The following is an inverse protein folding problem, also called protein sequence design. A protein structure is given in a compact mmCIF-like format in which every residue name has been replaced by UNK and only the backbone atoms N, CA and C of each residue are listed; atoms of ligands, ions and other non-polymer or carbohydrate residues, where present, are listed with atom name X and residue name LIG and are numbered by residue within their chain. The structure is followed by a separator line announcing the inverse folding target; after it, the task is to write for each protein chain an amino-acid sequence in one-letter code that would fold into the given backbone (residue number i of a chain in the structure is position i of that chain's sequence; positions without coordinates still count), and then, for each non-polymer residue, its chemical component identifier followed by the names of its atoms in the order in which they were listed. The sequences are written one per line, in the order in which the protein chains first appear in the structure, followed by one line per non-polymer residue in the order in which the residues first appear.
data_IF_232843436067
#
_entry.id   IF_232843436067
#
_cell.length_a   1.000
_cell.length_b   1.000
_cell.length_c   1.000
_cell.angle_alpha   90.00
_cell.angle_beta   90.00
_cell.angle_gamma   90.00
#
_symmetry.space_group_name_H-M   'P 1'
#
loop_
_entity.id
_entity.type
_entity.pdbx_description
1 polymer ?
#
# COMPACT_ATOMS: atom_id res chain seq x y z
N UNK A 1 1.16 10.40 26.06
CA UNK A 1 0.92 10.48 25.06
C UNK A 1 -0.70 9.68 24.71
N UNK A 2 -1.66 10.12 25.00
CA UNK A 2 -2.96 9.54 24.16
C UNK A 2 -3.01 9.65 22.75
N UNK A 3 -3.04 8.36 21.81
CA UNK A 3 -3.29 8.59 20.57
C UNK A 3 -4.28 8.18 20.45
N UNK A 4 -5.31 8.60 19.54
CA UNK A 4 -6.30 7.92 18.84
C UNK A 4 -6.21 7.46 16.95
N UNK A 5 -6.58 6.74 16.50
CA UNK A 5 -5.71 5.82 15.41
C UNK A 5 -7.17 5.89 14.28
N UNK A 6 -7.20 6.11 13.44
CA UNK A 6 -8.08 5.80 12.30
C UNK A 6 -7.65 4.85 11.33
N UNK A 7 -7.55 3.73 11.21
CA UNK A 7 -7.09 2.69 9.66
C UNK A 7 -8.35 2.31 9.12
N UNK A 8 -8.46 2.71 7.82
CA UNK A 8 -9.95 1.92 7.72
C UNK A 8 -10.00 0.91 6.48
N UNK A 9 -8.51 0.54 5.83
CA UNK A 9 -8.29 -0.46 5.09
C UNK A 9 -6.77 -1.46 5.68
N UNK A 10 -7.24 -2.85 5.00
CA UNK A 10 -5.71 -3.96 6.01
C UNK A 10 -4.60 -3.47 5.65
N UNK A 11 -4.12 -2.52 4.19
CA UNK A 11 -2.98 -2.53 4.11
C UNK A 11 -2.60 -1.05 5.09
N UNK A 12 -3.89 -0.28 5.43
CA UNK A 12 -3.59 0.90 6.25
C UNK A 12 -3.50 0.26 7.40
N UNK A 13 -3.76 -0.59 8.36
CA UNK A 13 -4.13 -1.46 9.21
C UNK A 13 -2.27 -1.79 9.63
N UNK A 14 -1.64 -2.26 8.47
CA UNK A 14 -0.04 -2.74 8.52
C UNK A 14 0.57 -1.31 8.80
N UNK A 15 0.75 -0.92 7.85
CA UNK A 15 1.06 0.90 8.14
C UNK A 15 1.46 1.53 9.06
N UNK A 16 -0.31 1.25 10.14
CA UNK A 16 -0.31 1.67 11.07
C UNK A 16 0.38 1.41 12.65
N UNK A 17 0.31 -0.10 12.32
CA UNK A 17 1.19 -0.79 13.53
C UNK A 17 2.74 -0.59 13.44
N UNK A 18 3.21 -0.47 11.76
CA UNK A 18 4.71 -0.30 11.62
C UNK A 18 4.78 1.25 12.74
N UNK A 19 3.81 2.53 12.40
CA UNK A 19 4.34 3.72 13.29
C UNK A 19 4.03 3.33 14.99
N UNK A 20 2.79 2.15 15.08
CA UNK A 20 2.34 2.40 16.55
C UNK A 20 3.68 1.47 17.10
N UNK A 21 4.39 1.21 16.60
CA UNK A 21 5.65 0.19 17.53
C UNK A 21 6.37 1.14 16.94
N UNK A 22 7.08 2.15 16.40
CA UNK A 22 7.97 2.92 16.23
C UNK A 22 7.67 4.25 17.81
N UNK A 23 6.64 4.42 17.78
CA UNK A 23 6.18 5.51 18.54
C UNK A 23 6.22 4.38 19.86
N UNK A 24 6.03 3.21 20.36
CA UNK A 24 6.57 2.62 21.34
C UNK A 24 7.96 2.89 21.91
N UNK A 25 8.45 2.13 21.07
CA UNK A 25 10.31 2.36 21.05
C UNK A 25 10.45 3.33 21.91
N UNK A 26 9.98 4.94 21.49
CA UNK A 26 10.66 5.93 21.77
C UNK A 26 9.86 6.34 23.00
N UNK A 27 8.38 6.18 23.00
CA UNK A 27 7.96 6.75 24.30
C UNK A 27 6.87 5.00 24.35
N UNK A 28 7.67 4.64 25.62
CA UNK A 28 6.44 3.14 25.68
C UNK A 28 5.38 3.70 26.81
N UNK A 29 5.09 4.89 27.44
CA UNK A 29 4.40 5.35 28.29
C UNK A 29 3.00 5.65 27.21
N UNK A 30 2.79 5.71 26.17
CA UNK A 30 1.77 6.05 25.24
C UNK A 30 0.65 5.03 24.74
N UNK A 31 -0.38 5.68 25.23
CA UNK A 31 -1.69 4.75 25.19
C UNK A 31 -2.18 4.76 24.13
N UNK A 32 -2.93 3.48 23.23
CA UNK A 32 -3.03 4.05 21.99
C UNK A 32 -4.56 2.96 22.17
N UNK A 33 -5.37 3.77 21.25
CA UNK A 33 -7.03 3.31 20.96
C UNK A 33 -7.01 3.52 19.66
N UNK A 34 -8.41 2.52 19.25
CA UNK A 34 -8.78 3.52 17.93
C UNK A 34 -9.44 2.45 17.17
N UNK A 35 -9.64 2.78 16.02
CA UNK A 35 -10.29 1.85 14.77
C UNK A 35 -9.53 1.15 14.16
N UNK A 36 -9.33 -0.23 13.70
CA UNK A 36 -8.17 -0.57 13.33
C UNK A 36 -8.25 -2.00 13.11
N UNK A 37 -7.09 -2.84 12.47
CA UNK A 37 -7.29 -4.53 12.68
C UNK A 37 -6.63 -5.33 13.54
N UNK A 38 -5.85 -6.55 13.36
CA UNK A 38 -5.32 -7.42 13.85
C UNK A 38 -3.92 -6.67 14.00
N UNK A 39 -3.21 -6.28 12.88
CA UNK A 39 -1.76 -5.67 12.98
C UNK A 39 -1.45 -4.56 13.94
N UNK A 40 -2.20 -3.75 14.22
CA UNK A 40 -2.33 -2.54 15.41
C UNK A 40 -3.06 -3.15 16.41
N UNK A 41 -3.57 -4.12 16.90
CA UNK A 41 -4.28 -4.81 18.15
C UNK A 41 -3.14 -5.41 18.15
N UNK A 42 -2.11 -6.31 17.61
CA UNK A 42 -0.92 -6.90 18.20
C UNK A 42 0.15 -5.83 18.44
N UNK A 43 0.52 -4.65 18.05
CA UNK A 43 1.36 -4.04 18.25
C UNK A 43 0.78 -3.09 19.90
N UNK A 44 -0.56 -3.84 20.66
CA UNK A 44 -1.44 -2.98 21.81
C UNK A 44 -2.14 -2.01 21.50
N UNK A 45 -2.84 -1.34 20.12
CA UNK A 45 -4.03 -0.55 19.84
C UNK A 45 -4.82 -1.35 20.49
N UNK A 46 -5.64 -0.76 21.59
CA UNK A 46 -6.92 -1.07 22.32
C UNK A 46 -8.32 -0.80 20.90
N UNK A 47 -8.30 -1.59 20.48
CA UNK A 47 -9.56 -1.55 19.18
C UNK A 47 -10.90 -1.50 19.63
N UNK A 48 -11.43 0.25 19.69
CA UNK A 48 -13.00 0.24 19.85
C UNK A 48 -13.80 -0.27 19.06
N UNK A 49 -12.93 -0.54 17.31
CA UNK A 49 -13.73 -0.95 16.26
C UNK A 49 -12.61 -1.73 15.59
N UNK A 50 -13.45 -2.88 15.37
CA UNK A 50 -11.97 -3.94 14.29
C UNK A 50 -12.81 -3.79 13.02
N UNK A 51 -11.91 -3.63 12.42
CA UNK A 51 -12.24 -3.62 10.23
C UNK A 51 -12.33 -4.97 9.88
N UNK A 52 -13.50 -5.01 9.05
CA UNK A 52 -14.14 -6.05 8.34
C UNK A 52 -12.73 -6.47 7.40
N UNK A 53 -12.51 -7.95 7.20
CA UNK A 53 -11.38 -8.27 6.55
C UNK A 53 -11.62 -7.60 5.11
N UNK A 54 -12.76 -7.21 4.51
CA UNK A 54 -13.14 -7.02 3.35
C UNK A 54 -14.15 -5.96 3.37
N UNK A 55 -12.76 -4.29 2.91
CA UNK A 55 -13.52 -3.10 3.03
C UNK A 55 -14.70 -2.66 2.00
N UNK A 56 -15.69 -2.29 2.21
CA UNK A 56 -16.57 -1.42 1.46
C UNK A 56 -15.80 -0.91 -0.12
N UNK A 57 -15.95 -1.31 -0.79
CA UNK A 57 -15.21 -1.18 -2.41
C UNK A 57 -16.51 -0.88 -3.53
N UNK A 58 -16.89 0.02 -4.03
CA UNK A 58 -17.73 0.36 -4.94
C UNK A 58 -18.58 1.82 -4.76
N UNK A 59 -18.94 2.44 -5.55
CA UNK A 59 -19.55 3.96 -5.94
C UNK A 59 -21.36 3.15 -5.49
N UNK A 60 -21.38 1.75 -5.96
CA UNK A 60 -22.68 1.51 -5.62
C UNK A 60 -23.46 0.49 -4.30
N UNK A 61 -22.17 0.56 -3.26
CA UNK A 61 -22.25 -0.20 -2.76
C UNK A 61 -22.10 1.50 -1.34
N UNK A 62 -21.24 1.87 -1.54
CA UNK A 62 -21.38 3.01 -0.51
C UNK A 62 -22.77 3.78 -0.54
N UNK A 63 -23.58 3.82 -1.54
CA UNK A 63 -25.64 4.11 -1.88
C UNK A 63 -25.96 3.42 -0.96
N UNK A 64 -25.62 2.38 -0.84
CA UNK A 64 -26.20 1.05 -0.62
C UNK A 64 -26.12 1.03 1.41
N UNK A 65 -25.15 1.27 1.22
CA UNK A 65 -24.17 1.72 2.82
C UNK A 65 -24.84 2.91 3.41
N UNK A 66 -25.32 3.50 2.86
CA UNK A 66 -25.57 5.15 3.56
C UNK A 66 -25.45 5.25 4.97
N UNK A 67 -26.45 4.32 5.42
CA UNK A 67 -27.23 4.20 6.80
C UNK A 67 -25.79 4.00 7.47
N UNK A 68 -25.40 3.14 6.86
CA UNK A 68 -23.93 1.91 8.13
C UNK A 68 -22.65 3.34 8.33
N UNK A 69 -22.79 3.62 7.01
CA UNK A 69 -21.36 5.07 6.84
C UNK A 69 -21.56 5.57 8.31
N UNK A 70 -23.21 6.32 7.96
CA UNK A 70 -23.51 7.43 8.98
C UNK A 70 -23.32 7.06 10.46
N UNK A 71 -23.82 6.03 10.24
CA UNK A 71 -23.39 5.78 11.82
C UNK A 71 -22.55 4.84 12.64
N UNK A 72 -21.44 4.83 11.66
CA UNK A 72 -19.75 4.53 11.68
C UNK A 72 -18.93 6.18 12.21
N UNK A 73 -19.34 6.83 11.36
CA UNK A 73 -19.24 8.67 11.80
C UNK A 73 -19.78 9.13 12.44
N UNK A 74 -20.85 8.47 13.27
CA UNK A 74 -21.06 8.67 14.65
C UNK A 74 -20.52 8.40 15.56
N UNK A 75 -20.08 6.61 15.77
CA UNK A 75 -20.08 6.10 16.60
C UNK A 75 -18.19 6.37 16.72
N UNK A 76 -17.44 6.79 15.58
CA UNK A 76 -16.19 7.41 15.78
C UNK A 76 -16.13 8.31 16.82
N UNK A 77 -16.87 9.37 16.66
CA UNK A 77 -16.64 10.74 17.41
C UNK A 77 -17.13 10.78 18.47
N UNK A 78 -17.66 9.69 19.34
CA UNK A 78 -18.05 9.08 20.35
C UNK A 78 -16.94 8.92 21.18
N UNK A 79 -16.15 8.07 20.30
CA UNK A 79 -15.01 7.25 20.72
C UNK A 79 -13.80 7.98 20.89
N UNK A 80 -13.73 8.85 20.19
CA UNK A 80 -12.80 9.80 20.09
C UNK A 80 -12.92 10.74 21.11
N UNK A 81 -14.63 10.98 21.78
CA UNK A 81 -14.53 12.07 22.43
C UNK A 81 -14.28 11.71 23.60
N UNK A 82 -14.85 10.26 23.84
CA UNK A 82 -14.49 9.47 25.28
C UNK A 82 -13.24 9.25 25.68
N UNK A 83 -12.84 8.92 24.79
CA UNK A 83 -10.99 8.59 24.73
C UNK A 83 -10.10 9.96 24.82
N UNK A 84 -10.73 10.96 24.42
CA UNK A 84 -9.58 12.49 25.09
C UNK A 84 -8.18 12.11 24.26
N UNK A 85 -8.31 12.08 23.01
CA UNK A 85 -6.54 12.04 22.61
C UNK A 85 -5.89 13.20 22.71
N UNK A 86 -5.06 13.30 23.01
CA UNK A 86 -3.67 14.00 22.92
C UNK A 86 -3.50 14.69 21.25
N UNK A 87 -3.29 13.72 20.47
CA UNK A 87 -3.24 13.68 18.99
C UNK A 87 -4.27 12.40 18.21
N UNK A 88 -5.19 12.92 17.06
CA UNK A 88 -5.77 11.60 16.41
C UNK A 88 -5.12 11.63 14.89
N UNK A 89 -4.55 10.28 14.84
CA UNK A 89 -3.41 9.92 13.31
C UNK A 89 -4.83 9.16 12.45
N UNK A 90 -4.96 9.81 11.51
CA UNK A 90 -5.75 9.22 10.21
C UNK A 90 -4.49 8.37 9.09
N UNK A 91 -4.90 7.39 8.96
CA UNK A 91 -4.27 6.80 7.86
C UNK A 91 -5.27 6.16 6.65
N UNK A 92 -4.08 6.40 5.92
CA UNK A 92 -5.23 6.17 4.27
C UNK A 92 -6.93 6.56 4.35
N UNK A 93 -7.75 6.04 3.74
CA UNK A 93 -8.96 5.57 3.46
C UNK A 93 -9.64 7.33 3.33
N UNK A 94 -9.19 7.82 2.47
CA UNK A 94 -9.45 9.09 2.44
C UNK A 94 -10.90 9.59 2.39
N UNK A 95 -11.63 8.65 2.02
CA UNK A 95 -13.10 9.30 1.81
C UNK A 95 -13.73 9.14 2.99
N UNK A 96 -13.20 8.24 4.46
CA UNK A 96 -13.73 8.59 5.57
C UNK A 96 -12.93 9.28 6.14
N UNK A 97 -11.46 9.45 6.26
CA UNK A 97 -10.50 10.07 7.24
C UNK A 97 -10.71 11.87 6.95
N UNK A 98 -10.67 12.02 5.89
CA UNK A 98 -10.90 13.60 5.50
C UNK A 98 -11.76 14.12 6.20
N UNK A 99 -13.53 13.49 6.62
CA UNK A 99 -13.97 13.88 7.00
C UNK A 99 -14.29 14.35 8.24
N UNK A 100 -13.44 12.79 8.98
CA UNK A 100 -13.14 12.97 10.78
C UNK A 100 -12.51 14.02 10.89
N UNK A 101 -11.13 14.50 10.08
CA UNK A 101 -10.06 15.49 9.78
C UNK A 101 -10.97 16.63 10.26
N UNK A 102 -11.50 16.95 9.59
CA UNK A 102 -12.52 18.29 9.17
C UNK A 102 -13.00 18.79 10.40
N UNK A 103 -14.18 17.69 11.11
CA UNK A 103 -14.31 17.60 12.40
C UNK A 103 -13.79 17.70 13.30
N UNK A 104 -12.50 16.90 13.55
CA UNK A 104 -11.22 17.05 14.73
C UNK A 104 -11.12 18.14 14.32
N UNK A 105 -10.70 19.06 13.68
CA UNK A 105 -10.00 20.15 13.52
C UNK A 105 -11.13 21.35 14.14
N UNK A 106 -12.24 21.19 13.87
CA UNK A 106 -13.38 21.99 14.62
C UNK A 106 -13.65 22.25 16.07
N UNK A 107 -13.06 20.90 16.32
CA UNK A 107 -13.18 20.66 17.74
C UNK A 107 -12.05 21.28 18.56
N UNK A 108 -11.13 21.45 17.79
CA UNK A 108 -9.66 22.16 18.45
C UNK A 108 -8.75 21.55 18.55
N UNK A 109 -8.72 19.80 18.07
CA UNK A 109 -7.85 18.21 18.17
C UNK A 109 -6.52 18.79 17.67
N UNK A 110 -5.91 18.35 17.57
CA UNK A 110 -4.55 17.82 16.85
C UNK A 110 -4.58 16.87 15.97
N UNK A 111 -4.38 16.96 14.63
CA UNK A 111 -4.45 16.17 13.35
C UNK A 111 -3.83 15.67 12.54
N UNK A 112 -3.14 14.50 12.74
CA UNK A 112 -1.75 13.87 12.02
C UNK A 112 -2.42 12.83 10.54
N UNK A 113 -2.23 13.17 9.23
CA UNK A 113 -2.46 12.64 8.46
C UNK A 113 -1.05 11.70 7.91
N UNK A 114 -1.35 10.38 8.25
CA UNK A 114 -0.29 9.17 7.51
C UNK A 114 -0.87 8.77 6.42
N UNK A 115 -0.36 8.47 5.52
CA UNK A 115 -0.47 8.54 4.30
C UNK A 115 -1.63 9.34 3.41
N UNK A 116 -1.32 10.10 2.57
CA UNK A 116 -2.19 11.22 2.61
C UNK A 116 -2.89 10.52 1.62
N UNK A 117 -3.95 10.79 1.13
CA UNK A 117 -4.47 10.45 -0.51
C UNK A 117 -3.76 10.97 -1.74
N UNK A 118 -3.08 10.13 -2.24
CA UNK A 118 -2.49 10.39 -3.82
C UNK A 118 -3.37 11.32 -4.88
N UNK A 119 -3.39 12.27 -4.03
CA UNK A 119 -3.86 13.98 -4.84
C UNK A 119 -2.87 14.50 -6.32
N UNK A 120 -2.19 13.62 -5.99
CA UNK A 120 -0.59 14.06 -7.15
C UNK A 120 -1.42 13.48 -8.86
N UNK A 121 -2.20 11.99 -8.06
CA UNK A 121 -2.74 11.26 -9.26
C UNK A 121 -3.50 11.88 -9.80
N UNK A 122 -4.98 11.88 -8.90
CA UNK A 122 -6.50 12.34 -9.27
C UNK A 122 -6.82 12.87 -8.34
N UNK A 123 -7.70 13.73 -8.48
CA UNK A 123 -8.52 14.50 -7.48
C UNK A 123 -7.97 15.44 -6.73
N UNK A 124 -7.01 16.30 -7.35
CA UNK A 124 -6.17 17.04 -6.67
C UNK A 124 -7.14 18.37 -6.03
N UNK A 125 -8.74 18.68 -6.00
CA UNK A 125 -9.01 19.69 -5.04
C UNK A 125 -9.34 19.22 -3.84
N UNK A 126 -8.87 17.49 -3.55
CA UNK A 126 -8.88 17.72 -2.06
C UNK A 126 -7.64 18.00 -0.91
N UNK A 127 -6.71 18.27 -1.98
CA UNK A 127 -5.77 18.69 -1.35
C UNK A 127 -5.41 20.07 -0.21
N UNK A 128 -6.72 20.92 -0.37
CA UNK A 128 -6.93 22.30 -0.11
C UNK A 128 -8.10 21.72 1.02
N UNK A 129 -8.64 20.50 0.63
CA UNK A 129 -9.12 20.02 2.44
C UNK A 129 -8.38 19.22 3.56
N UNK A 130 -7.38 18.43 2.63
CA UNK A 130 -6.69 17.67 3.64
C UNK A 130 -5.69 18.85 4.21
N UNK A 131 -4.78 19.89 3.64
CA UNK A 131 -3.95 20.89 4.22
C UNK A 131 -5.12 21.79 5.27
N UNK A 132 -6.08 22.14 4.96
CA UNK A 132 -6.95 22.66 5.92
C UNK A 132 -7.44 21.91 7.39
N UNK A 133 -7.13 20.97 7.30
CA UNK A 133 -8.25 19.77 8.12
C UNK A 133 -7.17 18.84 9.07
N UNK A 134 -6.11 19.57 8.91
CA UNK A 134 -4.02 18.84 9.47
C UNK A 134 -3.75 19.85 9.84
N UNK A 135 -2.47 18.95 11.11
CA UNK A 135 -1.66 20.10 11.54
C UNK A 135 -0.75 19.45 11.21
N UNK A 136 0.00 18.26 10.62
CA UNK A 136 0.91 17.34 9.87
C UNK A 136 0.63 15.99 9.24
N UNK A 137 1.46 16.50 7.94
CA UNK A 137 0.95 15.03 6.48
C UNK A 137 2.15 14.57 6.72
N UNK A 138 2.19 13.02 7.07
CA UNK A 138 3.28 12.29 6.50
C UNK A 138 2.97 11.41 5.97
N UNK A 139 4.07 11.33 4.49
CA UNK A 139 4.35 10.37 3.52
C UNK A 139 5.25 9.16 3.54
N UNK A 140 5.17 8.08 3.13
CA UNK A 140 5.72 7.58 2.82
C UNK A 140 6.73 6.92 1.91
N UNK A 141 6.09 8.12 0.70
CA UNK A 141 6.84 8.26 -0.42
C UNK A 141 7.42 9.44 -1.11
N UNK A 142 8.74 9.27 -1.05
CA UNK A 142 9.60 10.28 -1.26
C UNK A 142 9.40 11.21 -2.04
N UNK A 143 9.03 11.74 -2.92
CA UNK A 143 8.56 12.36 -4.51
C UNK A 143 7.27 13.19 -3.92
N UNK A 144 6.84 13.03 -2.76
CA UNK A 144 5.20 13.58 -2.77
C UNK A 144 6.02 14.87 -1.35
N UNK A 145 6.64 15.16 -1.27
CA UNK A 145 7.29 16.26 0.25
C UNK A 145 7.49 17.28 -1.29
N UNK A 146 8.39 16.90 -2.52
CA UNK A 146 8.63 17.98 -3.21
C UNK A 146 7.30 18.21 -4.60
N UNK A 147 6.24 17.68 -4.43
CA UNK A 147 5.46 17.74 -5.11
C UNK A 147 4.30 18.78 -4.25
N UNK A 148 4.21 18.71 -3.28
CA UNK A 148 3.17 19.32 -2.03
C UNK A 148 4.18 21.08 -1.61
N UNK A 149 5.20 20.94 -1.29
CA UNK A 149 6.23 21.94 -1.51
C UNK A 149 6.14 22.94 -2.86
N UNK A 150 5.53 22.33 -4.26
CA UNK A 150 5.57 23.31 -5.46
C UNK A 150 3.82 23.34 -5.37
N UNK A 151 3.48 22.90 -4.69
CA UNK A 151 1.97 23.38 -4.48
C UNK A 151 1.53 24.93 -3.11
N UNK A 152 2.91 24.70 -2.49
CA UNK A 152 2.68 25.54 -1.38
C UNK A 152 2.49 24.99 0.03
N UNK A 153 2.16 23.85 0.06
CA UNK A 153 2.14 23.08 1.35
C UNK A 153 3.23 22.34 1.73
N UNK A 154 3.22 21.98 2.94
CA UNK A 154 4.32 21.41 3.87
C UNK A 154 3.48 19.61 3.70
N UNK A 155 4.25 18.75 3.73
CA UNK A 155 4.18 17.45 3.62
C UNK A 155 5.47 16.81 4.20
N UNK A 156 6.02 15.82 5.00
CA UNK A 156 7.28 15.50 5.50
C UNK A 156 7.20 13.91 5.05
N UNK A 157 8.00 13.25 4.03
CA UNK A 157 8.42 11.76 3.77
C UNK A 157 9.17 11.42 5.22
N UNK A 158 8.72 10.09 5.68
CA UNK A 158 9.30 9.84 7.33
C UNK A 158 9.67 8.51 7.17
N UNK A 159 9.90 8.25 6.01
CA UNK A 159 10.95 7.02 5.47
C UNK A 159 9.48 5.61 5.06
N UNK A 160 9.84 4.86 4.61
CA UNK A 160 8.70 3.82 4.35
C UNK A 160 9.37 2.46 4.81
N UNK A 161 7.80 2.06 5.52
CA UNK A 161 8.18 0.74 6.24
C UNK A 161 8.34 -0.39 5.66
N UNK A 162 8.78 -0.49 4.23
CA UNK A 162 8.89 -1.85 3.88
C UNK A 162 10.71 -1.85 3.28
N UNK A 163 11.06 -0.30 3.27
CA UNK A 163 12.35 -0.33 3.24
C UNK A 163 12.80 -1.03 4.50
N UNK A 164 12.39 -0.42 5.72
CA UNK A 164 13.03 -1.06 6.51
C UNK A 164 12.82 -2.34 6.63
N UNK A 165 11.52 -2.90 6.71
CA UNK A 165 11.13 -4.69 6.45
C UNK A 165 12.13 -5.15 5.83
N UNK A 166 12.39 -4.94 4.53
CA UNK A 166 13.17 -5.73 3.72
C UNK A 166 15.04 -4.95 3.71
N UNK A 167 15.30 -4.66 4.19
CA UNK A 167 16.82 -4.36 4.65
C UNK A 167 17.65 -5.40 4.39
N UNK A 168 18.62 -5.27 3.48
CA UNK A 168 19.68 -6.46 4.23
C UNK A 168 19.40 -7.62 3.45
N UNK A 169 17.82 -8.09 3.03
CA UNK A 169 17.05 -9.06 2.36
C UNK A 169 17.47 -8.64 1.03
N UNK A 170 17.39 -10.45 0.34
CA UNK A 170 17.43 -10.47 -1.13
C UNK A 170 16.79 -11.70 -1.36
N UNK A 171 16.22 -12.05 -2.85
CA UNK A 171 15.68 -12.95 -3.40
C UNK A 171 15.96 -13.08 -4.27
N UNK A 172 16.85 -12.28 -4.79
CA UNK A 172 17.15 -12.79 -6.48
C UNK A 172 18.33 -13.63 -6.83
N UNK A 173 17.90 -14.60 -7.65
CA UNK A 173 18.20 -15.65 -7.63
C UNK A 173 18.66 -16.13 -9.27
N UNK A 174 19.54 -15.29 -9.83
CA UNK A 174 19.94 -15.72 -11.57
C UNK A 174 20.07 -16.44 -12.47
N UNK A 175 20.40 -17.59 -11.90
CA UNK A 175 20.60 -18.80 -12.20
C UNK A 175 19.26 -19.74 -11.59
N UNK A 176 18.19 -19.69 -10.59
CA UNK A 176 16.98 -20.49 -10.19
C UNK A 176 16.35 -20.10 -11.64
N UNK A 177 15.20 -21.31 -11.93
CA UNK A 177 14.24 -21.47 -12.94
C UNK A 177 12.75 -20.90 -11.70
N UNK A 178 13.11 -20.48 -10.60
CA UNK A 178 11.29 -19.48 -10.05
C UNK A 178 11.09 -18.31 -10.57
N UNK A 179 9.98 -18.45 -10.79
CA UNK A 179 9.03 -17.89 -11.11
C UNK A 179 8.14 -17.09 -9.74
N UNK A 180 7.95 -15.89 -9.23
CA UNK A 180 7.35 -15.57 -8.46
C UNK A 180 6.11 -14.85 -9.04
N UNK A 181 4.87 -15.11 -8.82
CA UNK A 181 3.25 -14.34 -9.29
C UNK A 181 2.57 -13.83 -8.27
N UNK A 182 2.17 -12.73 -8.26
CA UNK A 182 1.65 -12.02 -8.01
C UNK A 182 -0.13 -11.46 -8.24
N UNK A 183 -0.79 -12.18 -8.29
CA UNK A 183 -2.31 -12.02 -9.29
C UNK A 183 -2.60 -10.37 -8.95
N UNK A 184 -2.57 -10.14 -7.25
CA UNK A 184 -3.34 -8.99 -7.02
C UNK A 184 -3.65 -9.57 -5.39
N UNK A 185 -4.39 -8.53 -4.91
CA UNK A 185 -4.97 -8.52 -3.43
C UNK A 185 -6.77 -8.58 -3.76
N UNK A 186 -7.09 -8.48 -4.98
CA UNK A 186 -8.51 -8.17 -5.03
C UNK A 186 -9.18 -9.40 -6.02
N UNK A 187 -10.50 -9.46 -5.96
CA UNK A 187 -11.24 -10.92 -6.72
C UNK A 187 -10.76 -10.70 -8.24
N UNK A 188 -11.40 -9.47 -8.52
CA UNK A 188 -11.46 -8.55 -10.07
C UNK A 188 -9.43 -8.40 -10.92
N UNK A 189 -8.88 -8.75 -9.66
CA UNK A 189 -7.44 -8.22 -10.54
C UNK A 189 -7.06 -10.27 -10.55
N UNK A 190 -7.20 -11.28 -9.83
CA UNK A 190 -7.23 -12.30 -9.79
C UNK A 190 -7.89 -13.02 -11.21
N UNK A 191 -9.21 -12.81 -11.05
CA UNK A 191 -9.70 -13.41 -12.10
C UNK A 191 -9.32 -13.02 -13.60
N UNK A 192 -9.05 -11.97 -13.41
CA UNK A 192 -8.23 -11.37 -14.80
C UNK A 192 -6.90 -11.98 -15.11
N UNK A 193 -5.98 -12.06 -14.69
CA UNK A 193 -4.64 -11.99 -14.21
C UNK A 193 -4.47 -13.90 -14.38
N UNK A 194 -4.66 -14.82 -13.14
CA UNK A 194 -4.66 -16.27 -12.50
C UNK A 194 -4.92 -16.60 -13.98
N UNK A 195 -5.94 -16.45 -14.68
CA UNK A 195 -5.32 -17.74 -16.08
C UNK A 195 -4.31 -17.62 -17.25
N UNK A 196 -3.87 -15.97 -17.19
CA UNK A 196 -2.95 -16.02 -18.19
C UNK A 196 -1.77 -16.41 -17.61
N UNK A 197 -1.87 -16.19 -16.08
CA UNK A 197 -0.49 -16.92 -15.58
C UNK A 197 -0.48 -18.48 -15.62
N UNK A 198 -1.44 -19.11 -15.67
CA UNK A 198 -1.97 -20.31 -15.68
C UNK A 198 -1.21 -20.67 -16.84
N UNK A 199 -1.71 -20.42 -18.17
CA UNK A 199 -1.51 -20.17 -19.88
C UNK A 199 0.04 -19.93 -20.10
N UNK A 200 0.80 -19.08 -19.39
CA UNK A 200 2.17 -19.07 -19.17
C UNK A 200 2.84 -19.89 -18.39
N UNK A 201 2.40 -20.63 -17.96
CA UNK A 201 3.59 -21.78 -16.62
C UNK A 201 3.53 -22.91 -17.73
N UNK A 202 2.06 -23.18 -18.71
CA UNK A 202 2.22 -24.32 -19.45
C UNK A 202 3.27 -23.97 -20.61
N UNK A 203 3.28 -22.47 -21.08
CA UNK A 203 4.01 -22.18 -22.05
C UNK A 203 5.33 -22.55 -21.97
N UNK A 204 6.08 -22.43 -20.62
CA UNK A 204 7.45 -22.39 -19.92
C UNK A 204 7.16 -23.68 -18.73
N UNK A 205 8.02 -24.89 -19.33
CA UNK A 205 7.33 -26.23 -18.66
C UNK A 205 8.94 -26.19 -18.35
N UNK A 206 10.03 -25.66 -18.30
CA UNK A 206 11.28 -25.52 -17.71
C UNK A 206 11.32 -24.92 -16.60
N UNK A 207 10.63 -23.70 -16.09
CA UNK A 207 10.05 -23.14 -15.45
C UNK A 207 9.32 -23.53 -13.75
N UNK A 208 9.28 -23.24 -12.43
CA UNK A 208 8.51 -23.36 -11.46
C UNK A 208 8.02 -21.92 -11.49
N UNK A 209 6.49 -22.14 -11.04
CA UNK A 209 5.96 -20.95 -10.50
C UNK A 209 5.19 -21.28 -9.03
N UNK A 210 5.67 -19.89 -8.39
CA UNK A 210 4.74 -19.89 -7.25
C UNK A 210 3.89 -18.63 -7.25
N UNK A 211 2.71 -18.95 -6.81
CA UNK A 211 1.80 -17.79 -6.93
C UNK A 211 1.65 -17.76 -5.62
N UNK A 212 1.65 -16.18 -4.98
CA UNK A 212 1.45 -16.31 -3.66
C UNK A 212 0.00 -15.71 -3.46
N UNK A 213 -0.82 -16.04 -2.88
CA UNK A 213 -2.28 -15.85 -2.49
C UNK A 213 -2.14 -14.66 -1.35
N UNK A 214 -2.98 -13.96 -1.79
CA UNK A 214 -3.47 -13.10 -0.47
C UNK A 214 -4.56 -13.89 0.31
N UNK A 215 -4.35 -13.70 1.64
CA UNK A 215 -5.25 -13.69 2.79
C UNK A 215 -6.94 -13.22 2.29
N UNK A 216 -6.58 -12.08 1.64
CA UNK A 216 -7.95 -11.21 1.77
C UNK A 216 -8.80 -12.13 0.14
N UNK A 217 -8.17 -12.75 -0.30
CA UNK A 217 -8.80 -13.58 -1.35
C UNK A 217 -9.26 -14.96 -1.37
N UNK A 218 -8.66 -15.56 -0.34
CA UNK A 218 -8.56 -17.12 -0.37
C UNK A 218 -10.07 -17.48 0.05
N UNK A 219 -10.89 -16.84 0.33
CA UNK A 219 -12.59 -17.82 -0.21
C UNK A 219 -12.94 -17.64 -1.05
N UNK A 220 -12.34 -16.64 -1.96
CA UNK A 220 -12.86 -16.22 -3.15
C UNK A 220 -12.17 -16.50 -4.43
N UNK A 221 -10.81 -17.59 -4.03
CA UNK A 221 -10.02 -18.61 -5.22
C UNK A 221 -10.74 -18.92 -6.39
N UNK A 222 -10.31 -18.39 -7.75
CA UNK A 222 -10.99 -19.45 -8.54
C UNK A 222 -10.53 -20.58 -8.42
N UNK A 223 -11.69 -21.44 -8.78
CA UNK A 223 -11.46 -23.14 -9.11
C UNK A 223 -10.87 -23.18 -10.44
N UNK A 224 -9.81 -22.50 -10.72
CA UNK A 224 -9.01 -23.74 -11.92
C UNK A 224 -8.14 -24.33 -11.95
N UNK A 225 -8.13 -25.21 -12.95
CA UNK A 225 -7.49 -26.49 -12.84
C UNK A 225 -5.57 -25.46 -12.64
N UNK A 226 -4.76 -25.99 -11.69
CA UNK A 226 -3.65 -26.09 -11.64
C UNK A 226 -3.08 -26.63 -12.44
N UNK A 227 -1.53 -25.97 -13.48
CA UNK A 227 -0.78 -26.48 -13.92
C UNK A 227 0.28 -27.45 -12.61
N UNK A 228 0.84 -28.28 -13.38
CA UNK A 228 1.59 -29.47 -12.81
C UNK A 228 3.15 -28.24 -12.05
N UNK A 229 3.77 -27.60 -13.23
CA UNK A 229 4.91 -26.45 -12.66
C UNK A 229 4.38 -25.53 -11.72
N UNK A 230 3.23 -25.29 -11.34
CA UNK A 230 2.76 -24.12 -10.36
C UNK A 230 2.13 -24.89 -8.93
N UNK A 231 3.28 -24.00 -8.19
CA UNK A 231 2.42 -23.56 -6.73
C UNK A 231 1.99 -22.75 -5.95
N UNK A 232 0.84 -22.98 -5.56
CA UNK A 232 0.13 -21.90 -4.66
C UNK A 232 0.63 -21.82 -3.37
N UNK A 233 0.54 -20.47 -2.82
CA UNK A 233 1.45 -20.58 -1.54
C UNK A 233 0.17 -19.31 -0.59
N UNK A 234 0.12 -20.00 0.72
CA UNK A 234 -0.17 -18.75 1.45
C UNK A 234 0.89 -18.53 2.64
N UNK A 235 1.51 -17.86 2.25
CA UNK A 235 2.59 -16.60 2.86
C UNK A 235 2.63 -15.91 2.36
N UNK A 236 3.65 -14.81 3.53
CA UNK A 236 4.53 -13.57 2.85
C UNK A 236 4.94 -13.61 1.89
N UNK A 237 5.37 -12.39 1.46
CA UNK A 237 6.07 -12.27 0.03
C UNK A 237 7.46 -12.93 0.06
N UNK A 238 7.86 -12.27 1.59
CA UNK A 238 9.38 -12.50 2.30
C UNK A 238 9.53 -13.89 2.12
N UNK A 239 8.74 -15.04 2.91
CA UNK A 239 9.25 -16.28 2.96
C UNK A 239 9.11 -16.75 1.22
N UNK A 240 8.73 -16.49 0.83
CA UNK A 240 8.26 -17.37 -0.69
C UNK A 240 9.58 -16.57 -1.84
N UNK A 241 9.48 -15.54 -2.34
CA UNK A 241 10.41 -14.90 -3.18
C UNK A 241 11.62 -15.06 -2.66
N UNK A 242 12.74 -16.29 -1.85
CA UNK A 242 14.08 -16.25 -1.43
C UNK A 242 14.62 -16.67 -2.53
N UNK A 243 14.61 -17.25 -3.56
CA UNK A 243 15.28 -18.23 -4.66
C UNK A 243 14.32 -17.51 -6.13
N UNK A 244 14.07 -16.08 -6.32
CA UNK A 244 13.15 -16.58 -7.83
C UNK A 244 14.30 -15.41 -8.40
N UNK A 245 14.24 -15.94 -10.08
CA UNK A 245 14.74 -15.59 -10.94
C UNK A 245 14.21 -14.23 -11.41
N UNK A 246 12.52 -14.08 -11.76
CA UNK A 246 11.65 -13.06 -12.05
C UNK A 246 10.64 -12.94 -11.25
N UNK A 247 9.78 -11.73 -11.41
CA UNK A 247 8.71 -11.85 -10.93
C UNK A 247 7.60 -11.19 -11.99
N UNK A 248 6.26 -11.62 -11.85
CA UNK A 248 4.82 -10.94 -12.40
C UNK A 248 4.40 -10.49 -11.32
N UNK A 249 4.12 -8.95 -10.93
CA UNK A 249 3.20 -8.77 -10.06
C UNK A 249 1.99 -7.47 -10.53
N UNK A 250 0.64 -7.25 -10.29
CA UNK A 250 0.01 -6.95 -10.02
C UNK A 250 0.36 -5.25 -9.23
N UNK A 251 -0.10 -4.30 -10.20
CA UNK A 251 0.73 -3.09 -9.74
C UNK A 251 0.18 -2.70 -8.25
N UNK A 252 0.45 -2.06 -7.34
CA UNK A 252 0.37 -2.31 -5.84
C UNK A 252 1.88 -2.17 -5.34
N UNK A 253 1.90 -2.46 -3.78
CA UNK A 253 2.54 -2.61 -2.89
C UNK A 253 3.93 -4.01 -3.42
N UNK A 254 3.41 -4.65 -3.54
CA UNK A 254 3.87 -5.95 -3.59
C UNK A 254 5.14 -5.61 -5.22
N UNK A 255 5.01 -4.78 -6.20
CA UNK A 255 6.25 -4.39 -6.79
C UNK A 255 7.14 -3.69 -6.23
N UNK A 256 7.08 -3.07 -5.07
CA UNK A 256 7.70 -2.15 -4.16
C UNK A 256 8.96 -3.55 -3.39
N UNK A 257 7.64 -4.55 -2.78
CA UNK A 257 8.21 -5.64 -2.27
C UNK A 257 9.43 -6.33 -2.84
N UNK A 258 9.19 -6.57 -4.33
CA UNK A 258 9.68 -7.24 -5.24
C UNK A 258 11.14 -6.66 -5.23
N UNK A 259 10.70 -5.03 -6.18
CA UNK A 259 12.40 -4.29 -6.19
C UNK A 259 13.11 -4.36 -4.66
N UNK A 260 12.63 -4.47 -4.08
CA UNK A 260 13.35 -3.91 -2.57
C UNK A 260 14.31 -5.41 -2.44
N UNK A 261 13.41 -6.90 -2.67
CA UNK A 261 14.17 -8.00 -2.69
C UNK A 261 15.19 -7.81 -4.33
N UNK A 262 15.35 -7.36 -4.64
CA UNK A 262 16.74 -7.01 -5.73
C UNK A 262 15.65 -8.20 -6.72
N UNK A 263 14.56 -8.64 -7.00
CA UNK A 263 14.50 -9.19 -8.07
C UNK A 263 13.95 -8.81 -9.38
N UNK A 264 14.26 -8.75 -10.37
CA UNK A 264 13.48 -8.48 -11.67
C UNK A 264 12.42 -9.19 -11.89
N UNK A 265 11.44 -7.70 -12.59
CA UNK A 265 9.66 -7.92 -12.45
C UNK A 265 9.40 -7.36 -13.83
N UNK A 266 8.07 -8.02 -13.93
CA UNK A 266 7.28 -6.78 -15.01
C UNK A 266 5.79 -6.82 -14.32
N UNK A 267 5.14 -5.61 -14.19
CA UNK A 267 3.98 -5.14 -13.54
C UNK A 267 2.99 -5.43 -14.39
N UNK A 268 2.15 -5.79 -14.09
CA UNK A 268 0.76 -6.60 -14.58
C UNK A 268 -0.49 -5.76 -14.45
N UNK A 269 -1.55 -4.97 -15.27
CA UNK A 269 -2.60 -4.82 -14.83
C UNK A 269 -3.99 -4.78 -15.46
N UNK A 270 -4.88 -5.69 -15.53
CA UNK A 270 -5.75 -5.86 -16.04
C UNK A 270 -6.94 -5.35 -15.32
N UNK A 271 -7.76 -4.28 -15.92
CA UNK A 271 -9.28 -3.61 -15.13
C UNK A 271 -10.03 -4.01 -16.12
N UNK A 272 -11.62 -3.76 -15.71
CA UNK A 272 -12.33 -3.72 -16.36
C UNK A 272 -11.99 -2.55 -17.35
N UNK A 273 -12.89 -2.79 -19.15
CA UNK A 273 -12.50 -1.59 -19.57
C UNK A 273 -13.44 -0.33 -19.65
N UNK A 274 -14.61 -0.36 -18.90
CA UNK A 274 -15.63 0.87 -18.36
C UNK A 274 -14.48 1.64 -17.52
N UNK A 275 -14.00 0.94 -16.03
CA UNK A 275 -13.18 1.61 -15.19
C UNK A 275 -11.59 2.30 -15.97
N UNK A 276 -11.31 1.33 -16.87
CA UNK A 276 -10.04 2.01 -17.07
C UNK A 276 -10.51 3.07 -18.46
N UNK A 277 -10.97 3.02 -19.28
CA UNK A 277 -11.63 4.50 -20.01
C UNK A 277 -11.87 5.42 -18.66
N UNK A 278 -12.49 5.85 -17.78
CA UNK A 278 -12.64 6.82 -16.52
C UNK A 278 -11.01 6.86 -15.91
N UNK A 279 -10.47 5.94 -15.81
CA UNK A 279 -9.10 5.94 -15.29
C UNK A 279 -8.13 6.41 -15.70
N UNK A 280 -8.13 6.58 -17.49
CA UNK A 280 -7.72 6.57 -18.04
C UNK A 280 -7.72 8.55 -18.57
N UNK A 281 -8.97 9.27 -17.95
CA UNK A 281 -9.81 10.27 -18.27
C UNK A 281 -9.16 11.12 -16.85
N UNK A 282 -8.77 10.74 -16.28
CA UNK A 282 -8.58 11.48 -14.43
C UNK A 282 -7.55 11.39 -13.57
N UNK A 283 -6.84 9.52 -14.46
CA UNK A 283 -5.21 9.87 -14.20
C UNK A 283 -4.22 10.02 -14.47
N UNK A 284 -3.61 11.21 -13.74
CA UNK A 284 -3.01 12.29 -15.07
C UNK A 284 -1.08 11.46 -14.66
N UNK A 285 -0.91 10.33 -13.94
CA UNK A 285 0.48 10.20 -14.08
C UNK A 285 1.24 8.91 -15.30
N UNK A 286 2.57 8.93 -15.23
CA UNK A 286 2.91 8.44 -16.46
C UNK A 286 3.01 6.87 -16.41
N UNK A 287 3.19 6.66 -14.95
CA UNK A 287 3.40 4.87 -14.50
C UNK A 287 2.11 5.18 -13.37
N UNK A 288 2.07 3.44 -13.38
CA UNK A 288 1.42 3.05 -12.46
C UNK A 288 1.95 2.16 -11.31
N UNK A 289 3.35 1.46 -11.88
CA UNK A 289 4.10 0.80 -10.13
C UNK A 289 4.72 2.04 -9.12
N UNK A 290 4.93 1.25 -8.36
CA UNK A 290 5.39 2.34 -7.25
C UNK A 290 7.29 2.31 -7.67
N UNK A 291 8.20 1.22 -7.72
CA UNK A 291 9.36 1.65 -8.54
C UNK A 291 9.20 2.77 -9.69
N UNK A 292 8.60 2.62 -10.86
CA UNK A 292 8.41 3.97 -11.78
C UNK A 292 8.31 4.83 -11.20
N UNK A 293 6.91 5.09 -10.45
CA UNK A 293 6.22 6.05 -9.49
C UNK A 293 7.56 7.15 -8.42
N UNK A 294 8.04 6.44 -7.72
CA UNK A 294 9.31 6.80 -7.00
C UNK A 294 10.88 7.23 -8.03
N UNK A 295 11.06 6.07 -8.82
CA UNK A 295 11.82 6.96 -9.52
C UNK A 295 11.71 8.01 -10.61
N UNK A 296 10.39 8.05 -11.04
CA UNK A 296 10.16 9.09 -12.20
C UNK A 296 10.90 8.67 -13.14
N UNK A 297 11.13 7.62 -13.64
CA UNK A 297 11.03 6.50 -15.09
C UNK A 297 10.51 5.17 -15.26
N UNK A 298 11.07 4.68 -16.12
CA UNK A 298 10.26 3.12 -16.02
C UNK A 298 11.69 2.24 -15.88
N UNK A 299 11.23 2.03 -14.83
CA UNK A 299 12.17 1.44 -14.06
C UNK A 299 12.52 -0.42 -14.06
N UNK A 300 10.61 -0.38 -14.39
CA UNK A 300 10.33 -2.06 -14.65
C UNK A 300 9.41 -1.84 -15.56
N UNK A 301 9.16 -2.76 -16.26
CA UNK A 301 8.03 -2.76 -17.91
C UNK A 301 6.70 -3.06 -16.94
N UNK A 302 5.93 -1.76 -17.67
CA UNK A 302 4.78 -1.97 -17.44
C UNK A 302 3.57 -1.88 -18.57
N UNK A 303 2.82 -3.21 -18.18
CA UNK A 303 1.91 -3.88 -18.93
C UNK A 303 0.24 -3.34 -18.94
N UNK A 304 -0.38 -2.92 -19.82
CA UNK A 304 -1.78 -3.31 -19.60
C UNK A 304 -2.89 -3.28 -20.45
N UNK A 305 -3.87 -4.27 -19.94
CA UNK A 305 -4.74 -5.00 -21.01
C UNK A 305 -4.36 -6.09 -21.99
N UNK A 306 -4.38 -5.67 -22.84
CA UNK A 306 -4.38 -6.18 -24.37
C UNK A 306 -2.46 -6.88 -24.27
N UNK A 307 -1.79 -5.79 -23.81
CA UNK A 307 -0.01 -6.20 -24.18
C UNK A 307 -0.17 -7.18 -22.67
N UNK A 308 -0.50 -7.42 -21.77
CA UNK A 308 -0.90 -8.88 -20.79
C UNK A 308 -0.87 -10.14 -21.63
N UNK A 309 -0.24 -10.10 -22.51
CA UNK A 309 -0.12 -11.32 -23.15
C UNK A 309 0.41 -12.56 -22.97
N UNK A 310 0.35 -14.03 -23.17
CA UNK A 310 1.43 -14.98 -23.21
C UNK A 310 2.76 -14.68 -23.83
N UNK A 311 2.76 -14.14 -24.72
CA UNK A 311 3.78 -13.93 -25.69
C UNK A 311 4.51 -13.20 -25.47
N UNK A 312 4.25 -11.85 -24.43
CA UNK A 312 4.76 -10.64 -23.96
C UNK A 312 5.70 -11.33 -22.53
N UNK A 313 4.69 -11.55 -21.96
CA UNK A 313 5.27 -11.83 -20.31
C UNK A 313 6.57 -12.74 -20.51
N UNK A 314 5.99 -14.19 -21.15
CA UNK A 314 7.41 -15.14 -22.23
C UNK A 314 8.44 -14.30 -22.43
N UNK A 315 8.71 -13.34 -23.45
CA UNK A 315 9.67 -12.68 -23.73
C UNK A 315 10.10 -11.80 -22.49
N UNK A 316 10.03 -10.90 -21.93
CA UNK A 316 10.19 -10.43 -20.54
C UNK A 316 10.96 -11.23 -19.80
N UNK A 317 10.57 -12.77 -19.70
CA UNK A 317 11.25 -13.56 -18.58
C UNK A 317 12.47 -14.22 -19.30
N UNK A 318 12.65 -14.36 -20.61
CA UNK A 318 13.41 -14.82 -20.94
C UNK A 318 14.90 -14.00 -21.16
N UNK A 319 14.57 -12.42 -21.30
CA UNK A 319 15.38 -10.80 -21.27
C UNK A 319 15.80 -11.26 -19.73
N UNK A 320 15.08 -11.32 -19.03
CA UNK A 320 15.49 -11.25 -17.43
C UNK A 320 15.30 -9.47 -16.41
N UNK A 321 15.50 -8.78 -17.45
CA UNK A 321 15.36 -7.38 -16.83
C UNK A 321 16.29 -6.93 -15.97
N UNK A 322 17.45 -7.65 -16.29
CA UNK A 322 18.91 -7.44 -15.22
C UNK A 322 19.85 -5.65 -14.90
N UNK A 323 19.40 -5.42 -16.13
CA UNK A 323 19.27 -3.41 -16.30
C UNK A 323 18.16 -2.89 -15.10
N UNK A 324 17.45 -3.60 -14.57
CA UNK A 324 16.89 -3.31 -13.35
C UNK A 324 17.65 -3.22 -12.00
N UNK A 325 18.51 -3.80 -11.80
CA UNK A 325 18.89 -4.56 -10.42
C UNK A 325 20.05 -3.06 -10.01
N UNK A 326 20.62 -1.90 -11.39
CA UNK A 326 20.84 -1.02 -11.04
C UNK A 326 19.35 0.63 -10.39
N UNK A 327 18.59 0.13 -10.91
CA UNK A 327 17.42 0.78 -10.55
C UNK A 327 16.45 1.00 -9.27
N UNK A 328 16.90 -0.88 -9.17
CA UNK A 328 16.79 -0.96 -7.41
C UNK A 328 17.31 -0.39 -6.44
N UNK A 329 18.83 -0.58 -6.95
CA UNK A 329 19.94 0.58 -6.00
C UNK A 329 19.75 1.75 -5.67
N UNK A 330 19.41 2.33 -6.70
CA UNK A 330 18.79 3.93 -6.42
C UNK A 330 17.54 4.29 -5.67
N UNK A 331 16.73 3.37 -5.85
CA UNK A 331 15.41 3.08 -4.90
C UNK A 331 15.38 2.62 -3.90
N UNK A 332 16.30 2.02 -3.46
CA UNK A 332 16.79 1.67 -2.03
C UNK A 332 17.65 3.40 -1.47
N UNK A 333 18.53 3.08 -1.81
CA UNK A 333 18.82 5.16 -1.53
C UNK A 333 18.01 6.09 -1.05
N UNK A 334 16.74 6.13 -1.77
CA UNK A 334 15.85 6.99 -2.32
C UNK A 334 14.82 6.36 -1.23
N UNK A 335 14.78 5.58 -0.76
CA UNK A 335 14.09 4.92 0.25
C UNK A 335 14.16 4.86 1.88
N UNK A 336 15.63 4.68 2.21
CA UNK A 336 16.27 4.71 3.20
C UNK A 336 17.03 5.69 4.12
N UNK A 337 16.78 6.84 3.28
CA UNK A 337 17.19 8.14 3.83
C UNK A 337 16.50 8.19 4.78
N UNK A 338 15.37 8.14 5.33
CA UNK A 338 14.26 8.27 6.68
C UNK A 338 13.68 7.12 7.30
N UNK A 339 13.44 7.17 8.54
CA UNK A 339 13.28 6.19 9.37
C UNK A 339 11.79 6.59 9.96
N UNK A 340 10.94 5.54 10.64
CA UNK A 340 9.52 6.02 11.09
C UNK A 340 9.71 6.76 12.49
N UNK A 341 10.94 6.03 13.13
CA UNK A 341 11.51 6.15 14.44
C UNK A 341 11.89 7.30 14.63
N UNK A 342 13.04 7.76 14.00
CA UNK A 342 13.20 8.79 13.99
C UNK A 342 12.40 10.60 13.67
N UNK A 343 11.91 10.12 12.25
CA UNK A 343 11.38 11.07 11.78
C UNK A 343 9.72 11.39 11.69
N UNK A 344 9.22 10.14 11.92
CA UNK A 344 7.70 10.55 12.08
C UNK A 344 7.87 10.89 13.75
N UNK A 345 7.92 10.44 14.25
CA UNK A 345 8.03 9.92 16.17
C UNK A 345 8.38 11.23 16.59
N UNK A 346 9.60 12.24 15.74
CA UNK A 346 10.03 13.22 16.52
C UNK A 346 9.06 14.34 15.67
N UNK A 347 8.26 14.35 14.60
CA UNK A 347 7.36 15.16 14.59
C UNK A 347 6.47 15.08 14.89
N UNK A 348 5.45 13.93 15.10
CA UNK A 348 4.35 13.61 16.22
C UNK A 348 4.75 14.15 17.33
N UNK A 349 5.91 13.79 18.04
CA UNK A 349 6.63 14.57 19.91
C UNK A 349 6.27 15.88 19.98
N UNK A 350 6.93 16.62 18.54
CA UNK A 350 6.72 18.10 18.66
C UNK A 350 5.63 18.86 18.58
N UNK A 351 4.55 18.15 17.56
CA UNK A 351 3.29 18.74 17.54
C UNK A 351 2.41 19.10 19.09
N UNK A 352 2.62 17.80 19.47
CA UNK A 352 2.05 17.20 20.86
C UNK A 352 2.65 18.20 21.76
N UNK A 353 3.59 18.55 21.96
CA UNK A 353 4.40 19.45 23.27
C UNK A 353 4.15 20.82 22.94
N UNK A 354 3.93 21.15 21.45
CA UNK A 354 3.53 22.62 21.43
C UNK A 354 2.09 23.14 21.39
N UNK A 355 1.82 22.93 22.93
CA UNK A 355 0.62 23.15 23.48
C UNK A 355 0.43 24.36 24.19
#
# INVERSE_FOLDING_TARGET
MRIFWIAGEPSGDVQAASLVQAIQKVHPKTVHSGWGGVHMQKEGVELRFNLPANPIMGFVEVVLKARVIREQFRQVKLDIAEFEPDVLILVDFPGFNLRIAQWAKVQGMKVVYFIPPKVWAWKQGRLKKLTASTDLILSILPFEESWYAAKGHELHYVGNPLAEDYAGKTGYAPDSKEIVLLPGSRNQEIQRLLPVFYELAVALPAYRFKVVRAASVVASWPNLSVPENIEVIDAPLLEVATSACFALTCSGTASLEIALLGIPQAVVYKANPISLAIARRFVKVPFFSLPNLILDREAVPELLQEQVSVYALKKLIIERGEDQLDQYSRLDAMLGAQTLEQDAVGLISELVLSS
#
